data_IF_014693511016
#
_entry.id   IF_014693511016
#
_cell.length_a   1.000
_cell.length_b   1.000
_cell.length_c   1.000
_cell.angle_alpha   90.00
_cell.angle_beta   90.00
_cell.angle_gamma   90.00
#
_symmetry.space_group_name_H-M   'P 1'
#
loop_
_entity.id
_entity.type
_entity.pdbx_description
1 polymer ?
#
# COMPACT_ATOMS: atom_id res chain seq x y z
N UNK A 1 -52.49 10.36 31.17
CA UNK A 1 -51.45 10.58 32.45
C UNK A 1 -50.34 11.48 31.62
N UNK A 2 -49.96 12.70 31.93
CA UNK A 2 -48.81 13.43 31.20
C UNK A 2 -47.68 12.72 31.09
N UNK A 3 -46.95 11.89 32.19
CA UNK A 3 -45.89 11.36 32.70
C UNK A 3 -45.62 10.38 31.51
N UNK A 4 -46.71 9.83 31.04
CA UNK A 4 -46.26 8.72 29.88
C UNK A 4 -45.63 9.56 28.84
N UNK A 5 -45.92 10.34 28.23
CA UNK A 5 -45.93 11.38 27.46
C UNK A 5 -44.43 11.55 27.41
N UNK A 6 -43.59 12.39 28.28
CA UNK A 6 -42.74 12.96 28.60
C UNK A 6 -41.83 11.49 28.82
N UNK A 7 -42.18 10.50 29.33
CA UNK A 7 -41.39 9.22 29.46
C UNK A 7 -41.20 8.23 27.99
N UNK A 8 -41.77 8.89 27.39
CA UNK A 8 -41.81 8.33 25.94
C UNK A 8 -40.73 9.51 24.87
N UNK A 9 -41.36 10.46 25.03
CA UNK A 9 -40.19 11.52 24.59
C UNK A 9 -38.88 11.57 24.94
N UNK A 10 -38.48 11.00 26.18
CA UNK A 10 -36.99 10.37 27.01
C UNK A 10 -36.62 9.65 26.48
N UNK A 11 -37.05 8.27 25.70
CA UNK A 11 -36.72 7.34 25.02
C UNK A 11 -36.62 7.74 23.98
N UNK A 12 -37.11 7.96 23.21
CA UNK A 12 -37.28 8.98 21.43
C UNK A 12 -35.92 9.45 21.26
N UNK A 13 -35.82 9.99 22.40
CA UNK A 13 -34.07 11.40 22.46
C UNK A 13 -32.81 9.96 22.50
N UNK A 14 -33.45 9.33 23.68
CA UNK A 14 -32.44 8.29 23.86
C UNK A 14 -32.37 7.67 22.43
N UNK A 15 -33.03 6.73 22.05
CA UNK A 15 -33.12 6.05 20.65
C UNK A 15 -32.55 6.93 19.51
N UNK A 16 -33.16 8.25 19.24
CA UNK A 16 -32.24 8.98 18.10
C UNK A 16 -30.69 9.72 18.54
N UNK A 17 -30.11 9.77 19.97
CA UNK A 17 -28.96 9.62 20.04
C UNK A 17 -27.72 8.45 19.96
N UNK A 18 -28.60 7.24 19.85
CA UNK A 18 -28.01 6.31 19.09
C UNK A 18 -26.42 6.10 20.10
N UNK A 19 -26.52 5.76 21.03
CA UNK A 19 -25.39 5.61 22.30
C UNK A 19 -24.84 4.15 21.57
N UNK A 20 -23.76 4.81 20.78
CA UNK A 20 -22.90 3.46 20.51
C UNK A 20 -21.55 3.45 21.17
N UNK A 21 -21.62 2.21 21.87
CA UNK A 21 -20.55 1.28 22.73
C UNK A 21 -19.45 2.10 21.66
N UNK A 22 -18.51 3.35 21.79
CA UNK A 22 -17.27 2.20 21.05
C UNK A 22 -16.28 1.32 21.73
N UNK A 23 -16.21 0.46 21.18
CA UNK A 23 -15.10 -0.85 21.83
C UNK A 23 -14.08 -0.19 21.43
N UNK A 24 -13.12 0.89 22.31
CA UNK A 24 -11.82 0.85 22.43
C UNK A 24 -11.31 -0.07 21.71
N UNK A 25 -11.01 0.24 20.53
CA UNK A 25 -10.10 -0.99 20.28
C UNK A 25 -8.40 -0.89 21.04
N UNK A 26 -8.28 -1.76 21.74
CA UNK A 26 -7.21 -1.65 22.91
C UNK A 26 -6.32 -1.75 21.39
N UNK A 27 -5.47 -0.51 21.44
CA UNK A 27 -4.42 -0.47 20.18
C UNK A 27 -3.26 -1.55 20.93
N UNK A 28 -3.65 -2.56 20.43
CA UNK A 28 -2.49 -3.45 21.29
C UNK A 28 -1.19 -3.45 20.61
N UNK A 29 -0.47 -1.91 20.99
CA UNK A 29 0.68 -2.22 20.51
C UNK A 29 2.35 -2.53 20.15
N UNK A 30 1.61 -4.12 19.41
CA UNK A 30 2.31 -4.60 18.97
C UNK A 30 3.57 -3.93 18.04
N UNK A 31 4.92 -3.80 18.35
CA UNK A 31 5.97 -3.25 17.82
C UNK A 31 5.94 -3.65 16.17
N UNK A 32 5.01 -3.37 15.61
CA UNK A 32 4.26 -3.42 14.02
C UNK A 32 5.38 -2.75 13.65
N UNK A 33 5.70 -2.65 12.12
CA UNK A 33 6.57 -2.04 11.20
C UNK A 33 5.52 -1.41 10.51
N UNK A 34 5.80 0.13 9.70
CA UNK A 34 5.19 0.72 8.79
C UNK A 34 5.76 0.29 7.49
N UNK A 35 5.18 -0.30 6.31
CA UNK A 35 5.91 -1.04 5.38
C UNK A 35 4.70 -0.46 4.30
N UNK A 36 5.37 0.75 2.87
CA UNK A 36 4.72 0.73 1.89
C UNK A 36 5.35 0.08 0.66
N UNK A 37 4.74 -0.59 0.02
CA UNK A 37 4.97 -1.45 -1.37
C UNK A 37 4.56 -0.30 -2.19
N UNK A 38 5.72 -0.31 -3.03
CA UNK A 38 5.21 0.49 -4.46
C UNK A 38 5.76 -0.23 -5.56
N UNK A 39 4.69 -0.51 -6.47
CA UNK A 39 4.69 -1.44 -7.16
C UNK A 39 4.68 -0.44 -8.53
N UNK A 40 5.88 -1.43 -9.76
CA UNK A 40 5.50 -0.42 -10.97
C UNK A 40 4.56 -1.02 -11.47
N UNK A 41 3.88 -0.17 -12.34
CA UNK A 41 2.80 -0.53 -13.59
C UNK A 41 2.97 -0.36 -14.84
N UNK A 42 3.95 0.26 -15.25
CA UNK A 42 4.20 0.36 -16.68
C UNK A 42 4.34 -0.77 -17.83
N UNK A 43 4.38 -0.51 -19.32
CA UNK A 43 4.18 -1.17 -20.58
C UNK A 43 5.05 -2.56 -20.37
N UNK A 44 6.52 -2.30 -19.81
CA UNK A 44 7.49 -3.45 -19.26
C UNK A 44 6.93 -4.67 -18.73
N UNK A 45 5.87 -4.33 -17.28
CA UNK A 45 5.01 -5.01 -16.39
C UNK A 45 4.50 -6.26 -17.28
N UNK A 46 3.77 -5.96 -18.97
CA UNK A 46 2.75 -6.46 -19.25
C UNK A 46 3.89 -8.03 -20.16
N UNK A 47 5.11 -7.91 -19.45
CA UNK A 47 5.61 -9.01 -20.60
C UNK A 47 5.21 -10.57 -19.52
N UNK A 48 5.21 -11.53 -20.64
CA UNK A 48 4.97 -12.94 -20.06
C UNK A 48 6.51 -13.87 -19.93
N UNK A 49 6.66 -13.41 -19.07
CA UNK A 49 8.47 -14.39 -19.39
C UNK A 49 7.99 -14.87 -18.18
N UNK A 50 7.49 -15.20 -17.02
CA UNK A 50 7.24 -16.19 -16.35
C UNK A 50 6.18 -17.18 -16.35
N UNK A 51 6.48 -18.10 -16.42
CA UNK A 51 5.28 -19.56 -16.11
C UNK A 51 5.19 -20.31 -15.12
N UNK A 52 3.83 -20.26 -14.48
CA UNK A 52 3.61 -21.29 -13.60
C UNK A 52 2.35 -22.00 -13.58
N UNK A 53 2.50 -23.50 -12.95
CA UNK A 53 1.69 -24.26 -13.84
C UNK A 53 1.60 -24.91 -15.43
N UNK A 54 2.57 -24.49 -16.27
CA UNK A 54 2.53 -24.35 -17.52
C UNK A 54 2.08 -22.97 -18.23
N UNK A 55 1.51 -22.12 -17.59
CA UNK A 55 0.88 -20.74 -17.81
C UNK A 55 1.38 -19.55 -17.84
N UNK A 56 1.97 -19.39 -19.26
CA UNK A 56 2.57 -18.00 -19.18
C UNK A 56 1.43 -16.54 -18.30
N UNK A 57 2.35 -15.64 -17.59
CA UNK A 57 1.52 -14.76 -16.63
C UNK A 57 2.77 -13.78 -16.87
N UNK A 58 2.07 -12.37 -16.88
CA UNK A 58 2.50 -10.95 -16.76
C UNK A 58 3.54 -11.08 -15.33
N UNK A 59 4.46 -9.87 -15.59
CA UNK A 59 5.22 -9.47 -14.54
C UNK A 59 4.30 -8.82 -13.41
N UNK A 60 3.25 -8.03 -13.45
CA UNK A 60 2.42 -7.83 -12.47
C UNK A 60 1.58 -8.83 -12.08
N UNK A 61 0.98 -9.42 -12.82
CA UNK A 61 0.10 -11.01 -12.30
C UNK A 61 1.28 -11.52 -10.96
N UNK A 62 2.55 -11.68 -11.65
CA UNK A 62 3.13 -12.63 -10.81
C UNK A 62 3.93 -11.90 -9.28
N UNK A 63 3.76 -10.39 -9.24
CA UNK A 63 4.03 -9.47 -7.91
C UNK A 63 3.07 -9.22 -7.76
N UNK A 64 2.03 -9.32 -7.90
CA UNK A 64 0.75 -9.22 -7.34
C UNK A 64 0.55 -10.40 -6.56
N UNK A 65 0.56 -11.69 -6.80
CA UNK A 65 0.93 -12.95 -6.22
C UNK A 65 1.72 -12.92 -4.99
N UNK A 66 2.82 -12.41 -5.14
CA UNK A 66 4.01 -12.39 -4.18
C UNK A 66 3.64 -11.58 -3.40
N UNK A 67 3.56 -10.32 -3.35
CA UNK A 67 2.65 -9.02 -2.69
C UNK A 67 1.72 -9.73 -1.75
N UNK A 68 0.47 -10.90 -2.56
CA UNK A 68 -0.87 -11.20 -1.29
C UNK A 68 -0.24 -12.36 -0.53
N UNK A 69 0.68 -13.03 -0.82
CA UNK A 69 1.72 -13.93 0.14
C UNK A 69 2.28 -13.13 1.32
N UNK A 70 3.23 -12.23 0.90
CA UNK A 70 3.88 -11.09 1.50
C UNK A 70 2.51 -10.72 2.61
N UNK A 71 1.57 -9.75 2.18
CA UNK A 71 0.78 -9.93 3.10
C UNK A 71 -0.18 -10.58 4.11
N UNK A 72 -0.47 -11.96 3.58
CA UNK A 72 -0.58 -13.05 4.71
C UNK A 72 0.21 -13.95 5.33
N UNK A 73 1.47 -13.09 5.48
CA UNK A 73 2.33 -13.21 6.27
C UNK A 73 2.37 -12.65 7.40
N UNK A 74 1.65 -11.20 7.67
CA UNK A 74 1.83 -10.37 8.49
C UNK A 74 0.90 -10.29 9.20
N UNK A 75 0.75 -9.42 10.74
CA UNK A 75 -0.25 -9.76 11.76
C UNK A 75 -0.58 -9.04 12.24
N UNK A 76 0.36 -7.61 12.32
CA UNK A 76 -0.14 -6.23 12.65
C UNK A 76 1.03 -5.29 12.22
N UNK A 77 1.72 -5.48 11.03
CA UNK A 77 2.28 -4.31 10.39
C UNK A 77 1.29 -3.16 9.89
N UNK A 78 1.55 -2.41 9.75
CA UNK A 78 0.70 -1.30 8.76
C UNK A 78 1.53 -1.49 7.61
N UNK A 79 0.55 -1.77 6.66
CA UNK A 79 1.32 -1.88 4.72
C UNK A 79 0.34 -0.51 4.36
N UNK A 80 0.66 0.29 3.41
CA UNK A 80 0.09 0.90 2.59
C UNK A 80 1.00 0.53 0.40
N UNK A 81 -0.09 0.93 0.09
CA UNK A 81 0.48 0.49 -1.40
C UNK A 81 0.10 1.53 -2.45
N UNK A 82 1.61 1.96 -2.95
CA UNK A 82 1.81 2.82 -3.88
C UNK A 82 1.83 2.64 -5.24
N UNK A 83 1.61 2.55 -6.77
CA UNK A 83 1.49 2.26 -7.73
C UNK A 83 2.10 3.45 -8.29
N UNK A 84 3.74 2.93 -9.50
CA UNK A 84 4.07 3.94 -10.02
C UNK A 84 3.87 3.21 -11.57
N UNK A 85 4.04 4.57 -12.60
CA UNK A 85 4.73 4.29 -14.16
C UNK A 85 5.21 5.59 -14.38
N UNK A 86 5.06 6.64 -15.46
CA UNK A 86 5.39 7.88 -15.12
C UNK A 86 5.25 8.66 -14.31
N UNK A 87 3.98 8.78 -13.60
CA UNK A 87 4.08 9.04 -12.32
C UNK A 87 3.33 8.43 -10.84
N UNK A 88 3.59 8.48 -9.76
CA UNK A 88 2.93 7.62 -8.57
C UNK A 88 1.89 8.45 -7.88
N UNK A 89 1.28 7.06 -8.10
CA UNK A 89 -0.01 7.24 -6.79
C UNK A 89 -0.14 6.58 -5.81
N UNK A 90 -1.00 6.80 -4.47
CA UNK A 90 -1.38 6.03 -3.44
C UNK A 90 -2.60 5.23 -3.99
N UNK A 91 -2.63 4.28 -3.80
CA UNK A 91 -3.55 3.15 -4.23
C UNK A 91 -4.54 2.72 -2.79
N UNK A 92 -3.33 2.51 -1.58
CA UNK A 92 -3.97 2.15 -0.17
C UNK A 92 -3.16 3.14 0.35
N UNK A 93 -3.41 3.86 2.10
CA UNK A 93 -2.98 4.57 2.86
C UNK A 93 -2.28 3.34 3.83
N UNK A 94 -1.30 3.72 4.69
CA UNK A 94 -1.30 2.47 5.79
C UNK A 94 -2.39 2.04 6.87
N UNK A 95 -2.17 0.76 6.39
CA UNK A 95 -3.67 0.05 7.03
C UNK A 95 -3.20 -1.26 7.99
N UNK A 96 -4.11 -1.44 8.70
CA UNK A 96 -3.78 -2.95 8.95
C UNK A 96 -5.43 -3.45 8.84
N UNK A 97 -5.80 -3.40 7.70
CA UNK A 97 -6.67 -4.12 7.18
C UNK A 97 -6.55 -4.39 5.78
N UNK A 98 -5.66 -6.04 5.97
CA UNK A 98 -5.27 -6.88 4.77
C UNK A 98 -6.25 -7.18 4.06
N UNK A 99 -7.56 -7.13 3.82
CA UNK A 99 -8.44 -7.04 3.49
C UNK A 99 -8.95 -6.37 2.41
N UNK A 100 -8.92 -5.03 2.83
CA UNK A 100 -9.06 -3.93 1.80
C UNK A 100 -8.03 -3.95 1.45
N UNK A 101 -6.50 -3.83 1.97
CA UNK A 101 -5.19 -3.79 1.41
C UNK A 101 -5.33 -4.71 -0.03
N UNK A 102 -5.61 -5.76 0.29
CA UNK A 102 -5.70 -7.19 -1.43
C UNK A 102 -6.77 -6.87 -2.00
N UNK A 103 -8.16 -5.96 -2.13
CA UNK A 103 -8.96 -5.69 -2.72
C UNK A 103 -8.54 -4.45 -3.61
N UNK A 104 -7.49 -3.34 -3.13
CA UNK A 104 -7.09 -2.43 -3.55
C UNK A 104 -5.73 -3.09 -4.86
N UNK A 105 -4.95 -4.01 -4.36
CA UNK A 105 -4.51 -4.82 -5.20
C UNK A 105 -5.04 -5.59 -5.98
N UNK A 106 -5.92 -5.77 -6.01
CA UNK A 106 -6.70 -6.63 -7.01
C UNK A 106 -6.97 -5.99 -8.20
N UNK A 107 -7.47 -4.32 -7.86
CA UNK A 107 -8.07 -3.41 -8.63
C UNK A 107 -6.56 -2.68 -9.55
N UNK A 108 -5.24 -3.56 -9.01
CA UNK A 108 -4.11 -2.48 -9.89
C UNK A 108 -4.18 -3.11 -11.24
N UNK A 109 -3.79 -2.63 -12.43
CA UNK A 109 -3.82 -3.70 -13.48
C UNK A 109 -2.81 -2.29 -14.66
N UNK A 110 -2.81 -3.14 -15.48
CA UNK A 110 -1.58 -2.32 -16.14
C UNK A 110 -2.20 -0.98 -16.97
N UNK A 111 -1.49 0.26 -17.58
CA UNK A 111 -2.12 1.26 -18.40
C UNK A 111 -3.26 1.92 -17.31
N UNK A 112 -3.17 1.89 -16.35
CA UNK A 112 -3.96 2.93 -15.27
C UNK A 112 -3.18 4.05 -14.83
N UNK A 113 -1.74 4.12 -14.74
CA UNK A 113 -1.45 5.02 -14.67
C UNK A 113 -0.06 5.42 -16.20
N UNK A 114 -0.18 6.65 -16.51
CA UNK A 114 0.77 6.79 -17.81
C UNK A 114 2.00 6.28 -18.07
N UNK A 115 2.53 5.68 -18.86
CA UNK A 115 3.66 4.48 -19.38
C UNK A 115 4.99 5.42 -19.24
N UNK A 116 5.87 4.49 -18.70
CA UNK A 116 6.91 4.69 -18.62
C UNK A 116 7.46 4.14 -16.50
N UNK A 117 9.01 4.74 -16.26
CA UNK A 117 9.17 4.57 -15.31
C UNK A 117 10.04 5.11 -14.24
N UNK A 118 9.08 5.94 -13.29
CA UNK A 118 9.90 6.97 -12.42
C UNK A 118 9.87 6.71 -11.11
N UNK A 119 10.60 5.86 -11.05
CA UNK A 119 11.59 5.20 -9.42
C UNK A 119 11.46 6.09 -8.29
N UNK A 120 11.73 7.43 -8.97
CA UNK A 120 12.36 8.52 -7.93
C UNK A 120 10.83 9.45 -7.44
N UNK A 121 9.88 9.48 -8.00
CA UNK A 121 8.70 9.30 -7.57
C UNK A 121 7.75 8.42 -6.97
N UNK A 122 7.98 7.02 -7.37
CA UNK A 122 7.54 5.75 -6.80
C UNK A 122 8.29 6.20 -4.98
N UNK A 123 9.70 6.26 -5.01
CA UNK A 123 10.17 6.23 -3.39
C UNK A 123 9.55 7.71 -2.88
N UNK A 124 9.39 8.85 -4.09
CA UNK A 124 8.85 10.14 -3.21
C UNK A 124 7.76 9.72 -2.37
N UNK A 125 6.88 9.70 -2.96
CA UNK A 125 5.34 9.08 -2.68
C UNK A 125 5.10 8.34 -1.65
N UNK A 126 5.84 7.27 -1.36
CA UNK A 126 6.44 6.27 -0.76
C UNK A 126 6.85 6.56 0.61
N UNK A 127 7.62 8.08 0.92
CA UNK A 127 7.92 8.78 1.69
C UNK A 127 7.29 9.26 2.47
N UNK A 128 6.11 10.49 1.35
CA UNK A 128 5.08 11.02 2.05
C UNK A 128 3.85 10.31 2.77
N UNK A 129 4.10 8.94 2.56
CA UNK A 129 3.43 8.33 3.45
C UNK A 129 3.67 7.68 4.96
N UNK A 130 5.31 7.49 4.96
CA UNK A 130 5.98 7.15 6.06
C UNK A 130 6.14 8.60 6.93
N UNK A 131 6.23 9.41 6.48
CA UNK A 131 7.23 11.00 7.06
C UNK A 131 6.69 10.89 8.53
N UNK A 132 5.37 10.40 8.12
CA UNK A 132 4.99 10.77 9.89
C UNK A 132 4.71 9.71 10.86
N UNK A 133 4.88 8.82 10.32
CA UNK A 133 4.93 7.77 10.99
C UNK A 133 5.83 7.87 12.04
N UNK A 134 4.74 6.82 14.09
CA UNK A 134 5.77 6.72 14.84
C UNK A 134 6.37 5.34 14.74
N UNK A 135 6.41 4.50 13.58
CA UNK A 135 6.63 2.88 14.19
C UNK A 135 7.97 2.95 14.12
N UNK A 136 8.86 2.21 14.89
CA UNK A 136 10.33 1.88 15.24
C UNK A 136 10.56 1.77 14.15
N UNK A 137 10.16 0.94 12.89
CA UNK A 137 10.73 0.94 11.61
C UNK A 137 9.68 1.29 10.59
N UNK A 138 10.49 1.94 9.25
CA UNK A 138 9.81 2.14 8.43
C UNK A 138 10.38 1.71 7.23
N UNK A 139 9.87 1.09 5.98
CA UNK A 139 10.60 0.25 5.41
C UNK A 139 9.40 0.81 3.66
N UNK A 140 10.02 0.71 2.98
CA UNK A 140 9.43 1.06 1.89
C UNK A 140 10.05 -0.18 0.97
N UNK A 141 9.33 -1.18 0.16
CA UNK A 141 9.43 -2.12 -1.01
C UNK A 141 9.24 -1.65 -1.82
N UNK A 142 10.34 -1.61 -3.05
CA UNK A 142 9.94 -1.30 -4.30
C UNK A 142 9.88 -2.15 -5.55
N UNK A 143 9.11 -2.85 -6.52
CA UNK A 143 8.73 -3.68 -6.81
C UNK A 143 8.89 -3.28 -8.12
N UNK A 144 9.91 -3.54 -9.46
CA UNK A 144 10.30 -2.41 -10.21
C UNK A 144 10.81 -3.88 -11.12
N UNK A 145 10.59 -3.83 -12.62
CA UNK A 145 11.40 -4.60 -13.43
C UNK A 145 12.57 -4.03 -14.61
N UNK A 146 12.18 -2.12 -14.53
CA UNK A 146 13.21 -1.28 -15.21
C UNK A 146 14.07 -0.60 -14.48
N UNK A 147 14.47 0.10 -15.71
CA UNK A 147 15.77 1.23 -15.59
C UNK A 147 14.76 2.93 -15.71
N UNK A 148 14.91 3.42 -14.07
CA UNK A 148 14.21 5.06 -14.16
C UNK A 148 14.56 5.75 -15.65
N UNK A 149 13.12 5.55 -16.27
CA UNK A 149 13.06 6.35 -17.63
C UNK A 149 12.47 7.79 -17.73
N UNK A 150 11.59 7.84 -16.53
CA UNK A 150 10.67 9.43 -16.08
C UNK A 150 10.63 9.74 -15.19
N UNK A 151 9.98 10.99 -14.60
CA UNK A 151 9.74 11.97 -13.50
C UNK A 151 10.89 12.86 -13.16
N UNK A 152 10.76 13.36 -12.55
CA UNK A 152 11.51 14.89 -12.42
C UNK A 152 12.90 14.52 -10.96
N UNK A 153 12.52 13.25 -10.13
CA UNK A 153 13.16 12.79 -8.92
C UNK A 153 14.23 11.60 -9.42
N UNK A 154 15.45 11.94 -9.55
CA UNK A 154 16.14 11.01 -9.86
C UNK A 154 15.95 9.83 -8.64
N UNK A 155 16.49 8.93 -8.74
CA UNK A 155 16.36 7.85 -7.77
C UNK A 155 17.20 7.54 -6.90
N UNK A 156 18.27 7.99 -6.78
CA UNK A 156 19.06 8.31 -6.12
C UNK A 156 19.12 9.49 -4.92
N UNK A 157 18.39 10.49 -5.17
CA UNK A 157 18.02 11.53 -4.47
C UNK A 157 16.98 11.07 -3.81
N UNK A 158 16.15 10.32 -4.33
CA UNK A 158 14.88 9.23 -3.51
C UNK A 158 15.32 8.50 -2.40
N UNK A 159 16.46 7.78 -2.52
CA UNK A 159 16.74 6.99 -1.66
C UNK A 159 17.94 7.82 -0.52
N UNK A 160 18.50 8.90 -1.09
CA UNK A 160 18.80 10.00 0.26
C UNK A 160 18.20 10.60 1.07
N UNK A 161 17.08 10.90 0.27
CA UNK A 161 15.92 12.15 1.44
C UNK A 161 15.53 10.39 2.14
N UNK A 162 15.13 9.53 1.58
CA UNK A 162 14.59 8.38 2.47
C UNK A 162 15.42 7.55 3.49
N UNK A 163 16.71 7.95 3.38
CA UNK A 163 17.61 7.97 4.05
C UNK A 163 17.95 8.68 5.38
N UNK A 164 17.72 9.70 5.16
CA UNK A 164 17.57 11.04 5.91
C UNK A 164 16.96 11.21 6.92
N UNK A 165 15.51 10.55 6.47
CA UNK A 165 14.16 10.23 7.78
C UNK A 165 14.39 8.90 8.54
N UNK A 166 15.32 8.14 7.99
CA UNK A 166 15.46 6.85 8.73
C UNK A 166 14.57 5.87 8.19
N UNK A 167 14.22 5.88 6.71
CA UNK A 167 13.79 4.88 6.21
C UNK A 167 14.26 3.86 4.82
N UNK A 168 14.16 2.96 5.93
CA UNK A 168 14.95 1.77 4.62
C UNK A 168 14.26 1.34 3.43
N UNK A 169 15.06 1.25 2.24
CA UNK A 169 14.26 1.16 0.86
C UNK A 169 14.96 -0.09 0.38
N UNK A 170 14.39 -1.08 0.29
CA UNK A 170 14.62 -2.67 -0.61
C UNK A 170 14.03 -2.45 -1.72
N UNK A 171 15.07 -2.87 -2.87
CA UNK A 171 14.72 -2.93 -4.23
C UNK A 171 14.39 -4.37 -4.54
N UNK A 172 13.05 -4.96 -4.71
CA UNK A 172 13.18 -5.94 -5.80
C UNK A 172 12.96 -6.06 -7.44
N UNK A 173 13.83 -6.97 -7.90
CA UNK A 173 14.25 -7.09 -9.60
C UNK A 173 12.74 -7.80 -10.04
N UNK A 174 11.92 -7.28 -10.50
CA UNK A 174 10.51 -8.26 -11.38
C UNK A 174 10.63 -8.34 -12.93
N UNK A 175 11.95 -9.36 -13.27
CA UNK A 175 12.59 -10.15 -14.32
C UNK A 175 13.05 -11.37 -14.12
N UNK A 176 12.77 -12.33 -15.32
CA UNK A 176 14.35 -13.15 -15.29
C UNK A 176 15.00 -12.39 -15.59
N UNK A 177 16.61 -13.17 -15.09
CA UNK A 177 17.81 -13.14 -15.41
C UNK A 177 17.92 -13.68 -16.72
N UNK A 178 18.40 -12.68 -18.04
CA UNK A 178 18.32 -13.13 -19.35
C UNK A 178 18.88 -14.39 -19.30
N UNK A 179 18.40 -15.31 -19.89
CA UNK A 179 19.25 -16.43 -20.77
C UNK A 179 19.88 -16.20 -22.30
#
# INVERSE_FOLDING_TARGET
PYYLRWLAIIFLIIGLAGPRKVLDQTIISTDGIDIVLALEVSGSMAAEDFKINGQRKNRLDIIKSVVREFIDKRLSDRIGLVIFGARAYTVCPLTTDYSWLKENLNRVKLGIVEDGTAIGSGISSSILRLKDSKAKSRIIILLTDGVNNAGHVDPLTGGSLAKSLGIKVYTIGAGTQGM
#
